data_IF_619636161228
#
_entry.id   IF_619636161228
#
_cell.length_a   1.000
_cell.length_b   1.000
_cell.length_c   1.000
_cell.angle_alpha   90.00
_cell.angle_beta   90.00
_cell.angle_gamma   90.00
#
_symmetry.space_group_name_H-M   'P 1'
#
loop_
_entity.id
_entity.type
_entity.pdbx_description
1 polymer ?
#
# COMPACT_ATOMS: atom_id res chain seq x y z
N UNK A 1 30.98 43.68 -28.92
CA UNK A 1 30.25 41.94 -29.19
C UNK A 1 30.71 42.31 -30.21
N UNK A 2 31.28 40.58 -30.91
CA UNK A 2 31.72 39.80 -31.91
C UNK A 2 30.65 39.08 -32.38
N UNK A 3 30.23 39.66 -33.74
CA UNK A 3 28.64 38.91 -34.17
C UNK A 3 29.46 37.89 -35.73
N UNK A 4 29.18 36.77 -35.93
CA UNK A 4 29.37 36.28 -37.19
C UNK A 4 28.62 36.36 -38.13
N UNK A 5 27.30 36.71 -37.94
CA UNK A 5 26.40 37.29 -38.95
C UNK A 5 26.23 38.70 -39.19
N UNK A 6 26.00 39.20 -40.45
CA UNK A 6 25.28 40.71 -40.17
C UNK A 6 24.68 41.04 -41.90
N UNK A 7 23.79 41.96 -41.90
CA UNK A 7 22.95 42.53 -43.19
C UNK A 7 23.71 42.98 -44.02
N UNK A 8 23.68 42.79 -44.97
CA UNK A 8 24.43 43.51 -46.57
C UNK A 8 23.72 44.78 -46.76
N UNK A 9 24.05 45.14 -47.69
CA UNK A 9 23.51 46.26 -48.74
C UNK A 9 22.24 46.44 -49.16
N UNK A 10 22.21 45.18 -49.48
CA UNK A 10 20.66 44.53 -49.73
C UNK A 10 19.72 44.05 -48.85
N UNK A 11 20.02 44.04 -47.55
CA UNK A 11 19.39 43.25 -46.14
C UNK A 11 18.78 42.22 -46.47
N UNK A 12 20.39 40.90 -46.90
CA UNK A 12 19.91 40.42 -47.01
C UNK A 12 21.65 39.54 -45.65
N UNK A 13 21.15 38.62 -45.10
CA UNK A 13 22.30 38.34 -43.93
C UNK A 13 22.99 37.40 -44.32
N UNK A 14 24.17 37.52 -44.58
CA UNK A 14 25.49 37.34 -44.58
C UNK A 14 26.30 36.77 -43.60
N UNK A 15 26.94 35.74 -43.55
CA UNK A 15 28.11 35.03 -42.71
C UNK A 15 29.40 35.94 -43.39
N UNK A 16 30.65 36.40 -42.44
CA UNK A 16 31.77 37.27 -41.74
C UNK A 16 32.70 35.85 -43.35
N UNK A 17 32.91 35.07 -43.28
CA UNK A 17 33.22 33.70 -44.21
C UNK A 17 32.95 34.04 -45.45
N UNK A 18 31.73 34.16 -46.13
CA UNK A 18 31.06 34.25 -47.13
C UNK A 18 31.61 35.81 -47.67
N UNK A 19 32.07 37.00 -47.14
CA UNK A 19 32.08 38.15 -47.47
C UNK A 19 34.01 38.21 -48.05
N UNK A 20 34.41 37.70 -48.62
CA UNK A 20 35.93 38.25 -49.80
C UNK A 20 36.36 39.60 -49.03
N UNK A 21 37.62 39.29 -48.85
CA UNK A 21 38.13 41.18 -48.10
C UNK A 21 38.09 42.09 -49.55
N UNK A 22 37.82 41.51 -50.73
CA UNK A 22 37.97 42.12 -52.35
C UNK A 22 36.72 42.39 -51.91
N UNK A 23 35.66 42.42 -51.06
CA UNK A 23 34.04 43.01 -51.89
C UNK A 23 33.84 43.99 -50.40
N UNK A 24 34.02 45.27 -51.26
CA UNK A 24 33.53 46.59 -50.35
C UNK A 24 32.14 46.46 -49.89
N UNK A 25 31.81 46.42 -48.61
CA UNK A 25 30.52 46.68 -48.76
C UNK A 25 29.86 47.41 -47.17
N UNK A 26 28.48 48.11 -47.02
CA UNK A 26 28.41 48.54 -45.90
C UNK A 26 27.70 47.28 -45.13
N UNK A 27 27.97 46.77 -43.84
CA UNK A 27 27.80 45.45 -43.25
C UNK A 27 26.74 46.32 -41.99
N UNK A 28 25.39 46.12 -41.35
CA UNK A 28 24.78 46.38 -40.48
C UNK A 28 24.24 45.20 -39.40
N UNK A 29 24.38 46.14 -38.39
CA UNK A 29 24.03 44.70 -37.32
C UNK A 29 22.26 44.41 -37.39
N UNK A 30 22.08 43.24 -37.31
CA UNK A 30 20.65 42.66 -37.50
C UNK A 30 19.56 42.83 -36.90
N UNK A 31 20.28 43.55 -35.61
CA UNK A 31 19.04 44.25 -34.78
C UNK A 31 19.26 45.60 -34.49
N UNK A 32 20.04 46.23 -33.82
CA UNK A 32 19.92 47.70 -34.13
C UNK A 32 20.46 48.39 -34.86
N UNK A 33 20.26 47.69 -36.48
CA UNK A 33 20.93 48.61 -37.58
C UNK A 33 21.76 49.36 -37.88
N UNK A 34 22.68 49.47 -36.68
CA UNK A 34 23.75 50.38 -36.74
C UNK A 34 24.76 49.85 -37.67
N UNK A 35 25.86 50.63 -38.52
CA UNK A 35 26.58 50.05 -39.03
C UNK A 35 27.88 49.41 -38.28
N UNK A 36 28.44 48.26 -38.46
CA UNK A 36 29.39 47.01 -38.37
C UNK A 36 30.31 47.45 -39.11
N UNK A 37 31.65 47.07 -38.40
CA UNK A 37 33.14 46.63 -38.98
C UNK A 37 33.20 45.23 -38.74
N UNK A 38 33.82 45.18 -40.45
CA UNK A 38 34.03 43.50 -40.82
C UNK A 38 35.51 43.45 -40.21
N UNK A 39 35.96 42.53 -39.33
CA UNK A 39 37.17 42.40 -38.77
C UNK A 39 37.48 40.36 -39.29
N UNK A 40 38.75 40.60 -39.90
CA UNK A 40 39.08 39.47 -40.78
C UNK A 40 40.61 39.95 -40.74
N UNK A 41 41.66 38.48 -40.63
CA UNK A 41 42.42 38.58 -40.24
C UNK A 41 43.51 37.38 -39.37
N UNK A 42 44.43 36.81 -39.40
CA UNK A 42 45.05 36.16 -39.63
C UNK A 42 45.25 35.08 -37.89
N UNK A 43 44.97 36.10 -36.86
CA UNK A 43 45.06 36.41 -35.58
C UNK A 43 43.88 36.27 -34.83
N UNK A 44 43.08 36.85 -35.12
CA UNK A 44 41.42 36.26 -34.75
C UNK A 44 40.32 35.69 -35.76
N UNK A 45 39.50 35.07 -34.80
CA UNK A 45 38.18 34.62 -35.43
C UNK A 45 37.74 35.82 -36.08
N UNK A 46 37.41 35.45 -37.02
CA UNK A 46 36.65 36.05 -38.18
C UNK A 46 35.49 36.55 -37.35
N UNK A 47 34.67 38.02 -37.57
CA UNK A 47 33.62 38.51 -37.24
C UNK A 47 32.92 40.23 -37.23
N UNK A 48 32.01 40.46 -37.39
CA UNK A 48 31.88 41.78 -37.62
C UNK A 48 31.72 42.60 -35.96
N UNK A 49 32.19 43.61 -35.58
CA UNK A 49 31.96 44.38 -34.51
C UNK A 49 31.31 45.81 -34.86
N UNK A 50 30.30 45.97 -33.32
CA UNK A 50 29.92 47.49 -33.41
C UNK A 50 31.47 48.43 -32.92
N UNK A 51 30.80 49.65 -33.21
CA UNK A 51 31.66 51.07 -32.27
C UNK A 51 31.66 50.44 -30.50
N UNK A 52 32.73 51.13 -30.40
CA UNK A 52 33.14 50.58 -29.10
C UNK A 52 31.72 51.37 -27.80
N UNK A 53 30.88 52.00 -28.35
CA UNK A 53 29.62 52.30 -27.64
C UNK A 53 28.36 51.79 -27.48
N UNK A 54 28.27 50.97 -28.35
CA UNK A 54 27.07 50.70 -28.37
C UNK A 54 26.80 49.24 -27.68
N UNK A 55 25.33 49.23 -26.97
CA UNK A 55 25.01 48.48 -26.31
C UNK A 55 24.38 47.65 -26.66
N UNK A 56 24.15 46.96 -27.88
CA UNK A 56 23.39 45.89 -28.78
C UNK A 56 23.86 44.66 -27.62
N UNK A 57 23.50 44.14 -27.22
CA UNK A 57 23.22 42.85 -26.66
C UNK A 57 22.58 40.84 -27.14
N UNK A 58 21.63 41.34 -28.08
CA UNK A 58 20.98 40.17 -28.69
C UNK A 58 21.02 40.19 -29.94
N UNK A 59 22.62 40.85 -30.51
CA UNK A 59 22.82 40.95 -31.65
C UNK A 59 22.91 39.96 -32.60
N UNK A 60 23.52 38.50 -31.96
CA UNK A 60 23.65 37.68 -32.40
C UNK A 60 22.65 36.41 -32.32
N UNK A 61 21.46 36.60 -31.37
CA UNK A 61 20.24 36.19 -31.22
C UNK A 61 19.24 36.17 -32.42
N UNK A 62 19.42 37.54 -32.61
CA UNK A 62 18.62 38.30 -33.93
C UNK A 62 19.16 37.94 -35.27
N UNK A 63 20.22 37.74 -35.39
CA UNK A 63 20.90 37.84 -36.58
C UNK A 63 21.30 36.47 -37.19
N UNK A 64 21.31 35.26 -36.12
CA UNK A 64 20.75 33.86 -36.08
C UNK A 64 19.69 33.22 -37.01
N UNK A 65 18.25 34.36 -35.95
CA UNK A 65 17.50 33.67 -36.25
C UNK A 65 16.44 34.32 -37.65
N UNK A 66 17.34 35.06 -38.18
CA UNK A 66 16.82 36.11 -39.60
C UNK A 66 17.41 34.88 -40.55
N UNK A 67 18.97 34.44 -40.07
CA UNK A 67 19.95 33.70 -40.90
C UNK A 67 18.39 32.58 -41.43
N UNK A 68 18.32 31.63 -40.21
CA UNK A 68 17.76 30.82 -40.20
C UNK A 68 16.41 30.86 -40.96
N UNK A 69 15.40 32.09 -41.31
CA UNK A 69 14.34 32.32 -41.85
C UNK A 69 14.67 32.58 -43.56
N UNK A 70 15.71 33.03 -43.64
CA UNK A 70 16.29 33.15 -44.94
C UNK A 70 16.80 31.94 -45.55
N UNK A 71 17.45 30.71 -44.90
CA UNK A 71 17.66 29.55 -45.27
C UNK A 71 16.59 28.71 -45.96
N UNK A 72 15.12 28.71 -44.91
CA UNK A 72 13.84 28.31 -45.08
C UNK A 72 13.16 28.68 -46.16
N UNK A 73 13.47 30.17 -46.96
CA UNK A 73 12.48 30.30 -48.19
C UNK A 73 13.63 30.66 -48.76
N UNK A 74 15.02 30.23 -49.00
CA UNK A 74 15.73 30.10 -49.83
C UNK A 74 15.89 28.12 -50.35
N UNK A 75 15.11 27.45 -49.43
CA UNK A 75 15.13 25.98 -49.67
C UNK A 75 14.08 25.31 -50.48
N UNK A 76 13.95 24.46 -51.04
CA UNK A 76 12.85 23.39 -51.16
C UNK A 76 12.27 22.26 -49.89
N UNK A 77 13.46 22.27 -49.20
CA UNK A 77 13.28 21.01 -48.39
C UNK A 77 13.61 21.21 -46.89
N UNK A 78 13.14 20.25 -46.00
CA UNK A 78 13.85 20.42 -44.74
C UNK A 78 12.78 18.49 -44.39
N UNK A 79 13.76 18.43 -43.34
CA UNK A 79 14.13 17.39 -42.84
C UNK A 79 12.96 17.70 -41.37
N UNK A 80 12.19 16.91 -41.34
CA UNK A 80 11.47 16.77 -39.89
C UNK A 80 11.54 15.58 -39.14
N UNK A 81 11.21 15.73 -37.58
CA UNK A 81 11.47 14.37 -36.94
C UNK A 81 10.41 13.78 -37.22
N UNK A 82 10.50 12.34 -36.73
CA UNK A 82 9.82 11.75 -35.81
C UNK A 82 8.56 12.04 -35.02
N UNK A 83 7.20 11.53 -34.61
CA UNK A 83 6.46 11.82 -33.85
C UNK A 83 5.58 10.79 -33.41
N UNK A 84 5.71 10.36 -32.31
CA UNK A 84 5.45 8.76 -31.94
C UNK A 84 4.74 9.36 -30.93
N UNK A 85 3.40 9.12 -30.37
CA UNK A 85 2.34 9.25 -28.88
C UNK A 85 2.70 8.06 -28.32
N UNK A 86 2.81 8.44 -27.05
CA UNK A 86 3.69 6.97 -26.16
C UNK A 86 3.22 7.43 -24.61
N UNK A 87 2.19 6.64 -23.93
CA UNK A 87 2.05 6.75 -22.26
C UNK A 87 2.95 6.32 -21.77
N UNK A 88 4.06 5.72 -22.00
CA UNK A 88 5.03 5.83 -21.06
C UNK A 88 6.24 6.16 -22.19
N UNK A 89 7.31 6.50 -20.93
CA UNK A 89 9.00 6.74 -21.63
C UNK A 89 9.70 5.63 -22.19
N UNK A 90 9.23 4.38 -22.10
CA UNK A 90 9.88 2.98 -22.41
C UNK A 90 9.23 2.85 -23.93
N UNK A 91 9.53 2.57 -24.85
CA UNK A 91 8.72 1.95 -25.80
C UNK A 91 7.94 0.89 -25.65
N UNK A 92 6.36 1.10 -26.56
CA UNK A 92 5.59 -0.29 -26.14
C UNK A 92 5.12 -0.31 -27.57
N UNK A 93 4.34 -1.69 -27.65
CA UNK A 93 3.99 -2.45 -28.61
C UNK A 93 2.43 -1.62 -28.78
N UNK A 94 2.22 -0.44 -28.16
CA UNK A 94 0.47 0.08 -28.11
C UNK A 94 0.78 1.29 -29.19
N UNK A 95 1.92 1.91 -28.75
CA UNK A 95 2.66 3.72 -29.43
C UNK A 95 2.16 4.07 -30.66
N UNK A 96 1.83 4.85 -30.91
CA UNK A 96 0.74 5.51 -32.48
C UNK A 96 2.06 6.21 -32.97
N UNK A 97 2.53 5.86 -34.02
CA UNK A 97 3.66 6.65 -34.94
C UNK A 97 2.37 7.85 -35.61
N UNK A 98 2.31 9.06 -35.12
CA UNK A 98 1.78 10.06 -35.93
C UNK A 98 2.41 11.01 -36.98
N UNK A 99 3.71 10.66 -37.27
CA UNK A 99 4.71 10.72 -37.93
C UNK A 99 5.92 10.21 -38.08
N UNK A 100 6.24 9.30 -39.33
CA UNK A 100 8.08 9.01 -39.25
C UNK A 100 9.13 10.13 -39.70
N UNK A 101 10.08 10.16 -39.21
CA UNK A 101 11.14 11.17 -39.94
C UNK A 101 10.82 10.87 -41.50
N UNK A 102 11.28 12.56 -41.96
CA UNK A 102 11.20 12.27 -43.50
C UNK A 102 11.24 13.68 -43.75
N UNK A 103 12.13 13.88 -45.47
CA UNK A 103 12.24 15.41 -45.52
C UNK A 103 10.76 15.47 -46.57
N UNK A 104 10.53 16.66 -45.63
CA UNK A 104 9.43 17.85 -46.72
C UNK A 104 10.12 18.00 -47.62
N UNK A 105 9.55 18.22 -48.57
CA UNK A 105 9.46 18.96 -49.66
C UNK A 105 8.32 19.99 -50.35
N UNK A 106 8.62 21.55 -50.49
CA UNK A 106 7.87 22.15 -50.68
C UNK A 106 7.44 22.55 -51.93
N UNK A 107 6.16 22.15 -52.41
CA UNK A 107 5.21 22.51 -53.45
C UNK A 107 5.53 23.90 -54.21
N UNK A 108 6.00 24.61 -53.70
CA UNK A 108 6.46 26.51 -54.18
C UNK A 108 7.00 26.87 -52.58
N UNK A 109 7.91 28.00 -52.95
CA UNK A 109 8.74 28.41 -52.24
C UNK A 109 7.96 29.11 -51.49
N UNK A 110 8.36 28.47 -50.11
CA UNK A 110 7.70 29.39 -49.02
C UNK A 110 7.77 30.45 -48.61
N UNK A 111 7.46 31.06 -47.49
CA UNK A 111 6.99 32.59 -47.37
C UNK A 111 7.28 32.30 -45.18
N UNK A 112 8.11 34.01 -45.63
CA UNK A 112 8.66 33.98 -43.95
C UNK A 112 7.85 34.88 -43.47
N UNK A 113 7.18 34.90 -41.96
CA UNK A 113 6.65 35.87 -41.53
C UNK A 113 5.17 36.75 -42.37
N UNK A 114 4.17 35.42 -42.47
CA UNK A 114 3.07 35.77 -42.99
C UNK A 114 1.82 36.00 -42.02
N UNK A 115 1.19 36.81 -41.72
CA UNK A 115 -0.05 36.98 -40.81
C UNK A 115 -1.11 36.25 -41.67
N UNK A 116 -1.62 34.76 -40.45
CA UNK A 116 -2.25 33.95 -40.84
C UNK A 116 -2.84 33.57 -39.38
N UNK A 117 -4.72 34.36 -39.66
CA UNK A 117 -5.62 33.73 -38.28
C UNK A 117 -5.22 34.05 -37.31
N UNK A 118 -4.51 35.37 -37.10
CA UNK A 118 -4.44 35.81 -35.60
C UNK A 118 -2.74 35.25 -35.51
N UNK A 119 -2.02 34.80 -36.02
CA UNK A 119 -0.71 34.35 -36.00
C UNK A 119 0.13 34.70 -36.81
N UNK A 120 1.55 34.77 -36.73
CA UNK A 120 2.98 35.24 -37.23
C UNK A 120 3.57 34.08 -37.06
N UNK A 121 3.50 32.90 -38.19
CA UNK A 121 4.74 32.21 -38.27
C UNK A 121 5.92 32.53 -38.30
N UNK A 122 7.28 32.10 -38.08
CA UNK A 122 8.20 32.66 -38.90
C UNK A 122 8.74 32.55 -40.22
N UNK A 123 8.26 30.71 -40.44
CA UNK A 123 7.87 30.18 -41.67
C UNK A 123 6.52 29.61 -42.31
N UNK A 124 6.01 29.93 -43.47
CA UNK A 124 5.33 29.27 -44.02
C UNK A 124 5.50 28.44 -45.22
N UNK A 125 4.89 26.98 -45.26
CA UNK A 125 5.28 26.25 -46.41
C UNK A 125 3.82 25.37 -46.68
N UNK A 126 3.94 24.68 -48.08
CA UNK A 126 3.00 23.66 -48.39
C UNK A 126 3.84 22.65 -48.59
N UNK A 127 3.24 21.26 -48.74
CA UNK A 127 3.86 20.19 -48.96
C UNK A 127 2.39 19.21 -49.43
N UNK A 128 2.65 18.67 -50.73
CA UNK A 128 1.69 17.94 -50.87
C UNK A 128 -0.05 18.92 -50.12
N UNK A 129 0.00 19.73 -50.98
CA UNK A 129 -1.45 20.53 -50.62
C UNK A 129 -1.53 20.62 -49.21
N UNK A 130 -0.81 20.40 -48.49
CA UNK A 130 -0.76 20.67 -46.69
C UNK A 130 -0.65 22.10 -46.29
N UNK A 131 -0.66 22.77 -45.62
CA UNK A 131 0.31 23.88 -44.73
C UNK A 131 0.91 22.92 -43.59
N UNK A 132 2.23 24.03 -43.82
CA UNK A 132 3.12 23.54 -42.55
C UNK A 132 3.35 25.03 -42.37
N UNK A 133 3.46 25.03 -40.61
CA UNK A 133 4.22 26.38 -40.08
C UNK A 133 5.48 25.56 -39.65
N UNK A 134 6.76 26.56 -38.93
CA UNK A 134 7.78 26.81 -38.35
C UNK A 134 8.04 27.91 -37.79
N UNK A 135 8.64 27.49 -36.85
CA UNK A 135 9.03 28.27 -35.97
C UNK A 135 10.31 28.12 -35.37
N UNK A 136 11.23 29.33 -35.59
CA UNK A 136 12.63 29.07 -34.96
C UNK A 136 13.25 29.81 -33.82
N UNK A 137 13.47 29.23 -32.50
CA UNK A 137 13.38 29.50 -31.22
C UNK A 137 15.02 29.50 -31.48
N UNK A 138 15.42 30.87 -30.80
CA UNK A 138 17.12 30.88 -30.53
C UNK A 138 17.07 31.19 -28.80
N UNK A 139 16.24 32.19 -28.11
CA UNK A 139 16.11 32.26 -26.64
C UNK A 139 14.65 32.63 -26.15
N UNK A 140 13.94 32.36 -27.18
CA UNK A 140 12.38 32.76 -26.62
C UNK A 140 11.70 31.83 -27.34
N UNK A 141 11.12 30.27 -26.46
CA UNK A 141 10.40 29.74 -26.96
C UNK A 141 9.12 30.31 -27.12
N UNK A 142 8.39 29.44 -27.89
CA UNK A 142 7.04 30.06 -28.25
C UNK A 142 6.03 30.45 -26.80
N UNK A 143 5.22 31.62 -27.22
CA UNK A 143 4.65 31.76 -25.94
C UNK A 143 3.41 31.20 -25.77
N UNK A 144 2.94 31.01 -24.74
CA UNK A 144 1.57 30.18 -24.89
C UNK A 144 0.49 30.90 -25.76
N UNK A 145 0.32 31.96 -26.05
CA UNK A 145 -1.16 32.49 -27.02
C UNK A 145 -0.97 31.76 -27.94
N UNK A 146 0.61 32.22 -28.80
CA UNK A 146 1.12 31.10 -29.81
C UNK A 146 0.94 30.15 -29.79
N UNK A 147 1.26 29.33 -29.33
CA UNK A 147 0.75 27.69 -29.18
C UNK A 147 -0.89 27.22 -29.29
N UNK A 148 -0.98 28.03 -28.50
CA UNK A 148 -3.12 27.90 -28.49
C UNK A 148 -3.56 28.42 -29.77
N UNK A 149 -2.69 29.18 -30.18
CA UNK A 149 -3.22 29.89 -31.57
C UNK A 149 -3.06 28.41 -32.69
N UNK A 150 -1.68 28.04 -32.62
CA UNK A 150 -0.88 27.46 -33.45
C UNK A 150 -2.53 25.50 -33.77
N UNK A 151 -2.47 25.32 -32.45
CA UNK A 151 -3.49 24.16 -32.16
C UNK A 151 -5.02 24.83 -32.57
N UNK A 152 -5.74 25.42 -32.25
CA UNK A 152 -6.37 26.26 -32.81
C UNK A 152 -6.43 26.30 -34.32
N UNK A 153 -5.73 26.23 -35.41
CA UNK A 153 -5.82 26.21 -36.75
C UNK A 153 -5.63 24.80 -37.46
N UNK A 154 -5.25 24.10 -36.36
CA UNK A 154 -5.17 22.44 -36.65
C UNK A 154 -4.39 22.46 -37.35
N UNK A 155 -3.02 23.32 -37.55
CA UNK A 155 -1.98 22.88 -38.66
C UNK A 155 -0.57 22.86 -38.47
N UNK A 156 -0.19 21.35 -38.83
CA UNK A 156 1.36 21.10 -38.35
C UNK A 156 2.10 22.34 -38.36
N UNK A 157 2.55 22.20 -36.90
CA UNK A 157 3.83 23.22 -36.09
C UNK A 157 4.68 22.68 -35.71
N UNK A 158 6.23 22.93 -36.60
CA UNK A 158 7.24 22.64 -36.61
C UNK A 158 8.41 23.96 -35.76
N UNK A 159 8.63 23.53 -34.36
CA UNK A 159 9.90 24.18 -34.05
C UNK A 159 11.23 23.66 -34.45
N UNK A 160 12.28 24.50 -34.51
CA UNK A 160 13.88 24.62 -34.95
C UNK A 160 13.96 25.24 -34.04
N UNK A 161 14.65 24.26 -33.09
CA UNK A 161 15.39 25.28 -31.71
C UNK A 161 17.70 25.30 -31.79
N UNK A 162 17.68 26.40 -32.20
CA UNK A 162 19.00 27.09 -32.52
C UNK A 162 19.28 27.84 -30.92
N UNK A 163 19.07 27.61 -30.05
CA UNK A 163 19.11 28.02 -28.74
C UNK A 163 20.86 27.58 -28.31
N UNK A 164 21.38 26.55 -28.08
CA UNK A 164 22.04 25.65 -28.14
C UNK A 164 23.47 26.32 -29.24
N UNK A 165 22.97 26.65 -29.99
CA UNK A 165 24.15 26.81 -31.40
C UNK A 165 25.30 28.17 -30.39
N UNK A 166 26.25 27.90 -30.71
CA UNK A 166 27.67 28.69 -31.05
C UNK A 166 27.80 29.81 -31.10
N UNK A 167 28.73 30.84 -30.78
CA UNK A 167 28.13 31.86 -31.01
C UNK A 167 29.84 32.55 -32.76
N UNK A 168 30.31 31.34 -32.35
CA UNK A 168 31.37 31.07 -33.68
C UNK A 168 30.92 30.04 -35.05
N UNK A 169 29.58 29.73 -34.64
CA UNK A 169 28.90 28.66 -36.00
C UNK A 169 28.87 29.74 -37.09
N UNK A 170 29.26 29.01 -38.17
CA UNK A 170 29.25 29.59 -39.51
C UNK A 170 27.61 29.13 -40.05
N UNK A 171 27.12 29.98 -41.22
CA UNK A 171 26.00 29.55 -42.07
C UNK A 171 25.93 28.32 -42.58
N UNK A 172 26.80 27.83 -43.09
CA UNK A 172 26.74 26.05 -43.50
C UNK A 172 26.43 25.08 -41.97
N UNK A 173 27.17 25.37 -41.19
CA UNK A 173 26.35 24.79 -39.76
C UNK A 173 24.84 24.91 -39.42
N UNK A 174 24.56 26.37 -39.72
CA UNK A 174 23.30 26.56 -39.28
C UNK A 174 22.08 26.29 -40.42
N UNK A 175 22.75 26.12 -41.42
CA UNK A 175 21.97 25.57 -42.31
C UNK A 175 21.96 23.88 -42.32
N UNK A 176 22.74 23.33 -41.95
CA UNK A 176 22.64 21.89 -41.70
C UNK A 176 21.47 21.67 -40.41
N UNK A 177 21.74 22.22 -39.59
CA UNK A 177 21.04 22.37 -38.57
C UNK A 177 19.15 22.91 -38.70
N UNK A 178 18.92 23.83 -39.47
CA UNK A 178 17.70 23.96 -39.89
C UNK A 178 17.24 23.05 -41.13
N UNK A 179 18.22 22.50 -41.62
CA UNK A 179 17.53 21.92 -42.88
C UNK A 179 17.77 20.62 -42.70
N UNK A 180 18.89 19.82 -42.90
CA UNK A 180 19.19 18.64 -42.93
C UNK A 180 18.98 17.47 -41.73
N UNK A 181 19.16 18.52 -40.49
CA UNK A 181 19.21 17.48 -39.24
C UNK A 181 18.17 17.02 -38.55
N UNK A 182 17.62 16.28 -37.83
CA UNK A 182 16.24 16.16 -36.94
C UNK A 182 16.36 16.29 -35.53
N UNK A 183 17.86 16.57 -35.37
CA UNK A 183 18.38 17.06 -33.68
C UNK A 183 17.91 18.48 -34.04
N UNK A 184 17.25 18.95 -32.39
CA UNK A 184 16.97 20.56 -32.64
C UNK A 184 15.71 20.71 -33.37
N UNK A 185 14.43 19.98 -33.49
CA UNK A 185 13.35 19.67 -34.07
C UNK A 185 12.56 18.95 -33.25
N UNK A 186 11.62 19.63 -33.39
CA UNK A 186 10.31 18.91 -32.41
C UNK A 186 8.87 19.86 -32.72
N UNK A 187 8.02 18.51 -33.18
CA UNK A 187 6.74 19.56 -33.67
C UNK A 187 6.05 20.05 -32.54
N UNK A 188 5.67 21.27 -32.25
CA UNK A 188 4.98 22.14 -31.61
C UNK A 188 3.15 21.50 -31.60
N UNK A 189 2.95 21.26 -33.04
CA UNK A 189 1.91 21.18 -32.53
C UNK A 189 1.45 19.82 -34.48
N UNK A 190 0.63 18.62 -33.55
CA UNK A 190 0.46 17.91 -35.22
C UNK A 190 -0.85 17.09 -35.53
N UNK A 191 -1.83 17.52 -36.06
CA UNK A 191 -3.26 16.54 -36.17
C UNK A 191 -3.33 15.95 -35.49
N UNK A 192 -4.52 15.29 -34.77
CA UNK A 192 -4.60 13.84 -34.44
C UNK A 192 -4.28 13.37 -33.11
N UNK A 193 -2.59 14.54 -33.15
CA UNK A 193 -2.23 14.17 -31.52
C UNK A 193 -3.05 14.01 -30.58
N UNK A 194 -4.51 14.60 -30.00
CA UNK A 194 -5.22 14.12 -28.82
C UNK A 194 -5.69 13.47 -28.99
N UNK A 195 -6.48 12.77 -30.47
CA UNK A 195 -6.84 11.58 -30.83
C UNK A 195 -6.02 10.63 -30.78
N UNK A 196 -4.77 10.18 -30.53
CA UNK A 196 -4.21 9.29 -30.65
C UNK A 196 -4.05 9.03 -29.11
N UNK A 197 -3.87 10.15 -28.45
CA UNK A 197 -3.44 10.01 -27.16
C UNK A 197 -4.87 9.75 -26.43
N UNK A 198 -5.46 9.98 -26.52
CA UNK A 198 -7.03 9.54 -25.85
C UNK A 198 -7.47 8.04 -26.58
N UNK A 199 -7.37 7.28 -27.59
CA UNK A 199 -7.19 6.46 -28.26
C UNK A 199 -5.91 5.31 -27.17
N UNK A 200 -5.09 5.80 -26.61
CA UNK A 200 -3.81 5.13 -25.88
C UNK A 200 -4.37 5.11 -24.47
N UNK A 201 -5.44 6.42 -24.21
CA UNK A 201 -5.66 6.31 -22.59
C UNK A 201 -6.72 5.35 -22.32
N UNK A 202 -7.54 5.49 -23.44
CA UNK A 202 -8.75 4.08 -23.80
C UNK A 202 -8.66 3.08 -23.35
N UNK A 203 -7.18 2.48 -24.04
CA UNK A 203 -6.60 1.27 -24.34
C UNK A 203 -6.38 0.56 -22.76
N UNK A 204 -5.40 1.66 -22.04
CA UNK A 204 -5.24 1.69 -20.54
C UNK A 204 -6.10 1.26 -20.24
N UNK A 205 -7.18 2.47 -20.00
CA UNK A 205 -8.11 2.10 -18.54
C UNK A 205 -9.17 1.16 -18.79
N UNK A 206 -9.36 0.67 -19.84
CA UNK A 206 -9.22 -0.43 -20.26
C UNK A 206 -9.13 -2.11 -19.81
N UNK A 207 -7.78 -2.17 -19.72
CA UNK A 207 -7.12 -2.65 -19.13
C UNK A 207 -6.87 -3.04 -18.05
N UNK A 208 -7.00 -1.70 -17.15
CA UNK A 208 -6.73 -1.50 -15.61
C UNK A 208 -8.28 -2.22 -15.16
N UNK A 209 -9.71 -1.36 -16.12
CA UNK A 209 -10.64 -2.16 -15.61
C UNK A 209 -11.10 -3.89 -15.50
N UNK A 210 -10.34 -4.28 -16.50
CA UNK A 210 -10.46 -5.77 -16.81
C UNK A 210 -9.67 -6.57 -15.70
N UNK A 211 -8.55 -5.61 -15.48
CA UNK A 211 -7.58 -6.54 -14.00
C UNK A 211 -8.41 -6.26 -12.80
N UNK A 212 -9.28 -5.23 -12.72
CA UNK A 212 -9.91 -4.98 -11.34
C UNK A 212 -11.39 -5.61 -11.08
N UNK A 213 -11.75 -5.63 -12.39
CA UNK A 213 -12.88 -6.96 -12.40
C UNK A 213 -12.81 -7.93 -12.01
N UNK A 214 -11.64 -8.81 -12.68
CA UNK A 214 -11.30 -9.47 -12.06
C UNK A 214 -10.87 -10.17 -10.72
N UNK A 215 -10.27 -9.20 -10.06
CA UNK A 215 -9.46 -9.22 -8.90
C UNK A 215 -11.17 -8.97 -7.91
N UNK A 216 -12.15 -8.83 -8.06
CA UNK A 216 -13.30 -8.02 -7.54
C UNK A 216 -14.00 -9.56 -7.36
N UNK A 217 -14.34 -10.71 -8.57
CA UNK A 217 -14.30 -11.74 -8.47
C UNK A 217 -14.59 -12.40 -7.91
N UNK A 218 -12.29 -12.58 -7.32
CA UNK A 218 -12.12 -13.71 -6.51
C UNK A 218 -12.37 -12.81 -5.13
N UNK A 219 -12.48 -11.82 -5.23
CA UNK A 219 -12.90 -11.23 -3.54
C UNK A 219 -13.93 -11.96 -3.15
N UNK A 220 -15.15 -11.39 -4.08
CA UNK A 220 -16.42 -12.15 -3.79
C UNK A 220 -16.48 -13.83 -3.84
N UNK A 221 -15.26 -14.55 -4.47
CA UNK A 221 -15.53 -15.72 -3.98
C UNK A 221 -15.39 -16.36 -2.96
N UNK A 222 -14.05 -15.58 -2.26
CA UNK A 222 -13.44 -15.92 -0.49
C UNK A 222 -14.32 -15.08 0.24
N UNK A 223 -14.99 -13.92 0.17
CA UNK A 223 -16.21 -14.03 0.73
C UNK A 223 -17.63 -14.56 0.86
N UNK A 224 -17.27 -15.46 0.00
CA UNK A 224 -18.71 -16.68 -0.38
C UNK A 224 -18.45 -17.92 0.51
N UNK A 225 -16.94 -18.43 0.51
CA UNK A 225 -16.12 -18.96 1.08
C UNK A 225 -16.30 -18.77 2.59
N UNK A 226 -15.87 -17.88 3.12
CA UNK A 226 -15.62 -17.51 4.59
C UNK A 226 -17.16 -17.49 4.99
N UNK A 227 -18.51 -17.24 4.67
CA UNK A 227 -19.39 -16.52 4.90
C UNK A 227 -20.23 -18.62 5.06
N UNK A 228 -20.33 -19.01 4.08
CA UNK A 228 -20.29 -20.69 3.91
C UNK A 228 -19.47 -20.98 5.29
N UNK A 229 -18.11 -21.09 5.31
CA UNK A 229 -17.85 -22.03 6.63
C UNK A 229 -18.04 -21.59 8.22
N UNK A 230 -18.63 -20.36 7.88
CA UNK A 230 -19.01 -19.67 9.08
C UNK A 230 -20.40 -20.26 9.44
N UNK A 231 -21.34 -20.14 8.62
CA UNK A 231 -22.18 -20.86 8.37
C UNK A 231 -22.57 -21.99 8.68
N UNK A 232 -21.66 -22.70 8.34
CA UNK A 232 -21.47 -24.15 9.16
C UNK A 232 -20.79 -24.43 10.45
N UNK A 233 -19.87 -23.34 10.82
CA UNK A 233 -19.57 -23.53 11.92
C UNK A 233 -20.69 -23.58 12.97
N UNK A 234 -22.01 -22.35 12.96
CA UNK A 234 -23.01 -22.02 13.37
C UNK A 234 -23.85 -23.33 14.04
N UNK A 235 -23.67 -23.99 12.63
CA UNK A 235 -24.87 -24.97 12.71
C UNK A 235 -24.30 -26.11 13.55
N UNK A 236 -22.84 -26.22 13.40
CA UNK A 236 -22.06 -27.39 14.09
C UNK A 236 -22.46 -27.19 15.56
N UNK A 237 -22.46 -25.91 16.35
CA UNK A 237 -22.58 -24.96 17.54
C UNK A 237 -23.92 -25.55 17.87
N UNK A 238 -24.77 -25.34 17.27
CA UNK A 238 -26.58 -25.02 17.52
C UNK A 238 -26.82 -26.78 17.73
N UNK A 239 -26.38 -27.54 16.56
CA UNK A 239 -26.46 -29.13 16.71
C UNK A 239 -25.90 -29.75 18.03
N UNK A 240 -24.40 -29.44 19.08
CA UNK A 240 -24.14 -29.74 19.75
C UNK A 240 -25.11 -29.05 20.89
N UNK A 241 -25.22 -28.18 20.82
CA UNK A 241 -26.14 -27.56 22.23
C UNK A 241 -27.58 -28.39 22.36
N UNK A 242 -28.36 -28.21 20.87
CA UNK A 242 -29.46 -29.59 21.16
C UNK A 242 -29.50 -30.88 21.69
N UNK A 243 -27.86 -31.41 21.15
CA UNK A 243 -27.52 -32.89 21.89
C UNK A 243 -27.25 -32.54 23.11
N UNK A 244 -26.73 -31.55 23.85
CA UNK A 244 -26.28 -31.33 25.62
C UNK A 244 -27.51 -31.08 26.05
N UNK A 245 -28.52 -30.80 25.31
CA UNK A 245 -29.80 -30.23 26.20
C UNK A 245 -31.10 -31.66 26.46
N UNK A 246 -30.85 -32.71 25.10
CA UNK A 246 -31.57 -33.32 24.73
C UNK A 246 -31.00 -34.78 25.86
N UNK A 247 -29.62 -34.47 26.23
CA UNK A 247 -28.75 -35.64 27.33
C UNK A 247 -29.49 -34.91 28.37
N UNK A 248 -29.22 -33.40 28.68
CA UNK A 248 -29.81 -33.30 30.14
C UNK A 248 -31.22 -33.48 30.31
N UNK A 249 -32.20 -33.38 29.69
CA UNK A 249 -33.94 -33.13 29.75
C UNK A 249 -33.89 -34.62 30.06
N UNK A 250 -33.24 -35.74 29.13
CA UNK A 250 -33.38 -37.31 29.76
C UNK A 250 -32.77 -37.47 31.03
N UNK A 251 -31.90 -36.54 31.88
CA UNK A 251 -31.14 -36.75 33.23
C UNK A 251 -31.92 -35.92 34.04
N UNK A 252 -32.76 -35.34 33.58
CA UNK A 252 -33.75 -34.59 34.10
C UNK A 252 -35.00 -35.40 35.24
N UNK A 253 -35.06 -35.90 34.17
CA UNK A 253 -36.72 -36.75 33.92
C UNK A 253 -35.92 -38.14 34.51
N UNK A 254 -34.97 -38.96 34.67
CA UNK A 254 -34.76 -40.11 34.91
C UNK A 254 -34.98 -39.65 37.20
N UNK A 255 -35.19 -40.94 37.18
CA UNK A 255 -35.23 -40.92 38.97
C UNK A 255 -33.76 -41.17 39.67
N UNK A 256 -33.90 -40.83 40.57
CA UNK A 256 -32.42 -41.14 41.51
C UNK A 256 -31.57 -42.19 41.55
N UNK A 257 -32.72 -43.53 41.36
CA UNK A 257 -32.00 -44.96 41.01
C UNK A 257 -31.04 -45.20 39.48
N UNK A 258 -31.99 -44.42 38.45
CA UNK A 258 -31.28 -44.51 37.22
C UNK A 258 -30.00 -43.31 37.41
N UNK A 259 -30.36 -42.51 37.99
CA UNK A 259 -29.39 -41.35 37.90
C UNK A 259 -28.08 -42.05 38.36
N UNK A 260 -27.90 -42.60 39.61
CA UNK A 260 -27.04 -42.92 40.27
C UNK A 260 -26.71 -44.67 39.30
N UNK A 261 -27.44 -45.31 38.74
CA UNK A 261 -27.06 -46.58 38.30
C UNK A 261 -26.03 -46.03 37.15
N UNK A 262 -26.45 -44.84 35.97
CA UNK A 262 -25.83 -43.81 35.43
C UNK A 262 -24.19 -43.54 35.48
N UNK A 263 -24.00 -42.89 36.71
CA UNK A 263 -23.34 -42.64 37.40
C UNK A 263 -22.07 -43.66 37.87
N UNK A 264 -22.39 -44.64 38.45
CA UNK A 264 -21.41 -46.33 38.53
C UNK A 264 -21.23 -46.44 37.00
N UNK A 265 -22.08 -46.55 36.14
CA UNK A 265 -21.80 -46.81 34.78
C UNK A 265 -20.47 -45.84 34.45
N UNK A 266 -20.63 -44.79 34.66
CA UNK A 266 -19.57 -43.58 34.10
C UNK A 266 -18.35 -43.66 34.92
N UNK A 267 -18.09 -43.57 36.11
CA UNK A 267 -17.38 -43.73 37.27
C UNK A 267 -16.90 -45.14 37.77
N UNK A 268 -17.34 -45.98 36.78
CA UNK A 268 -16.65 -47.58 36.74
C UNK A 268 -16.42 -48.23 38.36
N UNK A 269 -17.05 -47.69 39.14
CA UNK A 269 -17.11 -48.42 40.26
C UNK A 269 -18.51 -48.47 41.04
N UNK A 270 -19.09 -49.54 42.56
CA UNK A 270 -20.60 -49.10 42.41
C UNK A 270 -20.27 -48.59 43.61
N UNK A 271 -21.58 -47.74 43.85
CA UNK A 271 -21.63 -46.84 44.99
C UNK A 271 -21.07 -47.02 45.93
N UNK A 272 -21.19 -48.21 47.06
CA UNK A 272 -20.06 -48.38 48.15
C UNK A 272 -19.00 -48.27 47.98
N UNK A 273 -17.97 -48.28 47.06
CA UNK A 273 -16.65 -47.99 46.66
C UNK A 273 -16.06 -45.98 46.16
N UNK A 274 -17.12 -45.45 46.40
CA UNK A 274 -16.85 -44.33 45.89
C UNK A 274 -16.61 -43.76 47.05
N UNK A 275 -15.43 -43.08 47.43
CA UNK A 275 -14.94 -42.14 48.50
C UNK A 275 -15.69 -41.53 49.51
N UNK A 276 -15.76 -41.18 50.45
CA UNK A 276 -16.74 -40.10 51.65
C UNK A 276 -16.75 -38.87 51.47
N UNK A 277 -15.68 -38.85 50.57
CA UNK A 277 -15.66 -36.91 49.79
C UNK A 277 -17.11 -36.76 48.48
N UNK A 278 -17.29 -37.75 48.15
CA UNK A 278 -18.60 -37.66 47.27
C UNK A 278 -19.68 -38.17 48.54
N UNK A 279 -20.68 -37.16 48.50
CA UNK A 279 -21.45 -36.98 49.19
C UNK A 279 -21.27 -36.52 50.83
N UNK A 280 -20.30 -35.47 50.74
CA UNK A 280 -19.73 -34.57 51.40
C UNK A 280 -20.58 -33.52 51.89
N UNK A 281 -21.49 -32.88 53.24
CA UNK A 281 -21.79 -32.07 53.78
C UNK A 281 -21.72 -30.46 52.87
N UNK A 282 -22.38 -29.78 52.59
CA UNK A 282 -22.25 -28.52 52.15
C UNK A 282 -23.05 -27.88 52.28
N UNK A 283 -23.03 -26.30 51.88
CA UNK A 283 -24.00 -25.06 52.63
C UNK A 283 -24.76 -25.46 50.86
N UNK A 284 -25.89 -24.91 51.11
CA UNK A 284 -26.32 -24.36 50.01
C UNK A 284 -26.83 -25.86 49.12
N UNK A 285 -26.23 -27.32 49.56
CA UNK A 285 -26.53 -28.76 48.51
C UNK A 285 -28.01 -28.48 48.89
N UNK A 286 -29.00 -28.69 49.44
CA UNK A 286 -30.15 -28.64 49.43
C UNK A 286 -31.52 -28.27 47.85
N UNK A 287 -30.75 -26.71 47.65
CA UNK A 287 -31.00 -26.47 46.55
C UNK A 287 -30.92 -26.97 45.11
N UNK A 288 -30.04 -28.16 45.24
CA UNK A 288 -29.95 -29.03 44.31
C UNK A 288 -30.51 -30.41 44.65
N UNK A 289 -32.01 -30.41 44.25
CA UNK A 289 -32.55 -31.40 44.78
C UNK A 289 -32.78 -32.85 44.57
N UNK A 290 -31.69 -33.61 44.63
CA UNK A 290 -31.21 -34.69 44.72
C UNK A 290 -30.23 -34.80 46.06
N UNK A 291 -30.12 -36.28 46.16
CA UNK A 291 -28.51 -36.78 47.24
C UNK A 291 -27.44 -35.40 47.30
N UNK A 292 -26.70 -35.45 48.12
CA UNK A 292 -25.26 -34.69 47.63
C UNK A 292 -24.54 -35.82 47.07
N UNK A 293 -24.55 -37.13 47.79
CA UNK A 293 -23.93 -37.86 46.43
C UNK A 293 -24.08 -37.89 45.27
N UNK A 294 -25.32 -37.60 44.94
CA UNK A 294 -25.33 -37.85 43.44
C UNK A 294 -24.85 -37.19 42.86
N UNK A 295 -25.48 -35.55 43.18
CA UNK A 295 -24.84 -33.98 42.06
C UNK A 295 -22.99 -34.19 42.26
N UNK A 296 -22.53 -34.41 43.61
CA UNK A 296 -21.21 -34.42 43.62
C UNK A 296 -20.58 -35.05 42.22
N UNK A 297 -20.85 -36.87 42.70
CA UNK A 297 -20.57 -37.66 41.93
C UNK A 297 -20.87 -37.50 40.37
N UNK A 298 -21.62 -36.81 40.02
CA UNK A 298 -21.83 -35.93 38.46
C UNK A 298 -20.90 -34.88 38.21
N UNK A 299 -20.55 -33.89 39.03
CA UNK A 299 -19.28 -33.06 38.74
C UNK A 299 -18.08 -33.62 38.96
N UNK A 300 -17.92 -34.91 39.67
CA UNK A 300 -16.84 -35.59 39.54
C UNK A 300 -16.11 -36.22 38.00
N UNK A 301 -17.48 -36.93 37.66
CA UNK A 301 -17.77 -37.46 36.25
C UNK A 301 -17.62 -36.30 35.38
N UNK A 302 -18.23 -35.26 35.51
CA UNK A 302 -18.12 -34.43 34.47
C UNK A 302 -16.87 -33.35 34.34
N UNK A 303 -16.19 -33.01 35.55
CA UNK A 303 -15.70 -31.94 35.38
C UNK A 303 -13.95 -32.15 35.90
N UNK A 304 -14.00 -33.52 36.66
CA UNK A 304 -12.85 -34.13 37.11
C UNK A 304 -12.18 -35.24 36.54
N UNK A 305 -12.74 -36.48 36.59
CA UNK A 305 -12.57 -37.47 36.12
C UNK A 305 -11.99 -37.25 34.45
N UNK A 306 -10.07 -38.23 34.58
CA UNK A 306 -9.45 -38.37 33.48
C UNK A 306 -9.22 -36.80 32.67
N UNK A 307 -9.49 -35.86 33.63
CA UNK A 307 -9.22 -34.73 32.42
C UNK A 307 -7.75 -34.33 32.46
N UNK A 308 -6.80 -35.04 33.55
CA UNK A 308 -5.62 -35.01 33.36
C UNK A 308 -4.97 -35.19 31.83
N UNK A 309 -5.61 -36.39 31.53
CA UNK A 309 -5.07 -37.53 30.61
C UNK A 309 -5.53 -36.81 29.16
N UNK A 310 -6.48 -35.39 29.36
CA UNK A 310 -6.55 -34.96 27.75
C UNK A 310 -5.99 -33.46 27.80
N UNK A 311 -6.10 -33.07 28.76
CA UNK A 311 -4.83 -31.38 29.13
C UNK A 311 -4.50 -31.50 30.47
N UNK A 312 -3.09 -31.47 30.27
CA UNK A 312 -2.60 -31.48 32.44
C UNK A 312 -3.02 -30.58 32.81
N UNK A 313 -3.15 -28.84 32.23
CA UNK A 313 -3.27 -27.40 32.87
C UNK A 313 -4.40 -26.97 32.64
N UNK A 314 -5.47 -28.26 33.01
CA UNK A 314 -7.07 -27.91 33.19
C UNK A 314 -7.13 -27.39 33.93
N UNK A 315 -8.16 -25.95 34.18
CA UNK A 315 -8.43 -25.05 35.64
C UNK A 315 -10.02 -25.31 35.74
N UNK A 316 -10.67 -25.54 36.65
CA UNK A 316 -12.03 -25.79 36.75
C UNK A 316 -12.89 -24.74 37.78
N UNK A 317 -13.59 -24.44 37.40
CA UNK A 317 -14.03 -23.03 37.85
C UNK A 317 -14.98 -22.99 38.98
N UNK A 318 -15.55 -22.65 39.69
CA UNK A 318 -16.57 -22.52 40.49
C UNK A 318 -17.83 -22.12 39.93
N UNK A 319 -17.54 -20.99 38.86
CA UNK A 319 -18.74 -20.71 37.68
C UNK A 319 -19.51 -21.48 37.08
N UNK A 320 -18.77 -22.00 36.42
CA UNK A 320 -18.60 -22.91 35.10
C UNK A 320 -19.28 -24.07 35.31
N UNK A 321 -18.75 -25.43 36.95
CA UNK A 321 -19.84 -25.73 37.72
C UNK A 321 -21.06 -25.60 38.28
N UNK A 322 -21.25 -24.82 38.72
CA UNK A 322 -22.27 -24.64 38.68
C UNK A 322 -23.38 -23.73 37.98
N UNK A 323 -22.98 -23.09 37.15
CA UNK A 323 -23.77 -22.77 35.42
C UNK A 323 -24.06 -24.05 34.92
N UNK A 324 -23.17 -24.96 35.05
CA UNK A 324 -23.68 -26.45 34.35
C UNK A 324 -24.57 -27.56 35.45
N UNK A 325 -24.46 -27.16 36.39
CA UNK A 325 -25.70 -28.20 37.85
C UNK A 325 -26.48 -27.07 37.60
N UNK A 326 -26.83 -25.90 37.05
CA UNK A 326 -27.91 -25.00 37.00
C UNK A 326 -28.80 -25.50 35.79
N UNK A 327 -28.38 -25.52 34.87
CA UNK A 327 -28.75 -26.30 33.46
C UNK A 327 -29.21 -27.85 33.12
N UNK A 328 -27.91 -28.47 34.43
CA UNK A 328 -28.11 -30.08 34.29
C UNK A 328 -29.36 -30.63 35.19
N UNK A 329 -29.70 -30.18 36.10
CA UNK A 329 -30.85 -30.44 37.41
C UNK A 329 -32.00 -29.33 37.00
N UNK A 330 -32.16 -28.65 36.22
CA UNK A 330 -33.34 -27.43 36.30
C UNK A 330 -33.75 -26.78 37.66
N UNK A 331 -32.21 -26.21 37.85
CA UNK A 331 -32.25 -25.33 39.36
C UNK A 331 -32.98 -24.26 38.97
N UNK A 332 -33.89 -23.41 39.86
CA UNK A 332 -34.76 -21.79 39.49
C UNK A 332 -33.24 -20.95 40.04
N UNK A 333 -33.58 -20.28 39.26
CA UNK A 333 -32.56 -19.03 39.41
C UNK A 333 -32.66 -18.30 40.79
N UNK A 334 -33.48 -18.73 41.30
CA UNK A 334 -33.25 -17.76 42.72
C UNK A 334 -32.68 -18.64 43.35
N UNK A 335 -32.29 -20.06 43.54
CA UNK A 335 -31.36 -20.81 44.10
C UNK A 335 -29.69 -20.73 43.55
N UNK A 336 -29.67 -20.04 42.43
CA UNK A 336 -28.45 -20.06 42.03
C UNK A 336 -27.04 -19.93 42.59
N UNK A 337 -26.95 -18.84 43.33
CA UNK A 337 -26.33 -18.27 44.80
C UNK A 337 -25.94 -19.51 45.61
N UNK A 338 -27.04 -20.44 46.00
CA UNK A 338 -26.80 -21.48 47.05
C UNK A 338 -25.95 -22.60 46.16
N UNK A 339 -26.36 -22.72 44.82
CA UNK A 339 -25.44 -23.64 43.88
C UNK A 339 -24.15 -23.52 43.79
N UNK A 340 -24.07 -21.95 43.83
CA UNK A 340 -22.27 -21.44 43.53
C UNK A 340 -21.62 -21.92 45.09
N UNK A 341 -22.86 -21.69 46.50
CA UNK A 341 -21.90 -21.69 47.93
C UNK A 341 -21.34 -23.31 47.78
N UNK A 342 -23.00 -24.22 47.36
CA UNK A 342 -22.41 -25.83 47.58
C UNK A 342 -21.22 -26.39 46.47
N UNK A 343 -21.00 -25.54 45.37
CA UNK A 343 -19.87 -26.23 44.41
C UNK A 343 -18.72 -25.72 45.22
N UNK A 344 -18.66 -24.21 45.55
CA UNK A 344 -17.78 -23.72 46.61
C UNK A 344 -17.06 -24.70 47.63
N UNK A 345 -17.72 -25.17 48.50
CA UNK A 345 -17.75 -26.35 49.77
C UNK A 345 -17.13 -27.16 49.12
N UNK A 346 -18.01 -27.81 48.33
CA UNK A 346 -17.59 -29.21 47.48
C UNK A 346 -16.02 -29.17 47.15
N UNK A 347 -15.85 -28.16 46.42
CA UNK A 347 -14.36 -28.05 45.58
C UNK A 347 -13.10 -27.81 47.20
N UNK A 348 -13.47 -27.10 47.85
CA UNK A 348 -12.49 -26.95 49.02
C UNK A 348 -12.40 -27.89 49.66
N UNK A 349 -13.59 -29.08 50.34
CA UNK A 349 -13.46 -30.19 50.69
C UNK A 349 -12.77 -31.44 49.72
N UNK A 350 -12.66 -31.31 48.00
CA UNK A 350 -12.06 -31.97 47.19
C UNK A 350 -10.36 -31.29 47.46
N UNK A 351 -10.37 -29.93 47.60
CA UNK A 351 -8.63 -29.50 47.69
C UNK A 351 -8.36 -30.26 49.04
N UNK A 352 -9.07 -30.36 50.19
CA UNK A 352 -8.32 -31.47 51.51
C UNK A 352 -7.99 -32.31 51.26
N UNK A 353 -8.82 -33.23 50.73
CA UNK A 353 -8.60 -34.28 49.76
C UNK A 353 -7.59 -34.70 48.84
N UNK A 354 -6.74 -33.48 48.42
CA UNK A 354 -5.92 -33.63 47.48
C UNK A 354 -6.43 -33.60 45.56
N UNK A 355 -7.54 -34.15 45.82
CA UNK A 355 -8.15 -33.47 43.72
C UNK A 355 -7.59 -32.25 43.49
N UNK A 356 -7.95 -31.40 44.32
CA UNK A 356 -7.78 -30.37 43.46
C UNK A 356 -6.54 -29.32 44.33
N UNK A 357 -6.42 -28.26 43.39
CA UNK A 357 -5.33 -27.38 44.06
C UNK A 357 -5.89 -26.03 43.88
N UNK A 358 -6.14 -25.18 44.88
CA UNK A 358 -6.79 -23.66 44.48
C UNK A 358 -5.65 -22.84 43.97
N UNK A 359 -6.19 -22.62 42.74
CA UNK A 359 -5.00 -20.84 42.17
C UNK A 359 -5.15 -19.81 42.61
N UNK A 360 -6.17 -18.91 41.65
CA UNK A 360 -6.77 -17.86 42.21
C UNK A 360 -8.09 -17.63 42.43
N UNK A 361 -9.08 -17.19 43.53
CA UNK A 361 -10.30 -16.77 43.63
C UNK A 361 -10.97 -18.38 43.39
N UNK A 362 -11.94 -18.49 42.70
CA UNK A 362 -12.65 -19.43 42.43
C UNK A 362 -12.37 -20.42 41.28
N UNK A 363 -10.71 -20.55 40.82
CA UNK A 363 -10.27 -21.84 40.15
C UNK A 363 -9.53 -22.67 40.45
N UNK A 364 -9.46 -23.25 40.27
CA UNK A 364 -8.53 -24.74 40.91
C UNK A 364 -8.29 -25.52 39.96
N UNK A 365 -6.67 -26.00 40.18
CA UNK A 365 -6.19 -26.78 39.28
C UNK A 365 -6.56 -28.27 39.63
N UNK A 366 -6.69 -29.85 38.73
CA UNK A 366 -6.98 -30.90 39.27
C UNK A 366 -6.07 -31.27 39.30
N UNK A 367 -5.22 -31.80 40.91
CA UNK A 367 -4.25 -32.54 41.15
C UNK A 367 -4.70 -34.09 40.80
N UNK A 368 -5.59 -34.69 41.30
CA UNK A 368 -6.47 -36.03 40.90
C UNK A 368 -7.50 -36.31 39.91
N UNK A 369 -7.21 -36.98 39.26
CA UNK A 369 -8.53 -37.12 38.38
C UNK A 369 -9.20 -38.79 37.94
N UNK A 370 -8.68 -39.19 39.38
CA UNK A 370 -9.33 -40.58 39.22
C UNK A 370 -9.65 -41.03 41.17
N UNK A 371 -11.02 -41.52 40.92
CA UNK A 371 -11.39 -41.72 42.35
C UNK A 371 -10.11 -42.90 43.06
N UNK A 372 -9.86 -42.42 44.04
CA UNK A 372 -9.15 -42.92 44.92
C UNK A 372 -10.14 -44.22 45.74
N UNK A 373 -9.11 -44.88 46.40
CA UNK A 373 -9.65 -46.21 47.40
C UNK A 373 -9.15 -45.88 48.59
N UNK A 374 -9.74 -45.57 49.48
CA UNK A 374 -9.76 -44.64 51.08
C UNK A 374 -8.87 -44.63 51.95
N UNK A 375 -7.71 -44.84 51.56
CA UNK A 375 -5.95 -45.60 52.10
C UNK A 375 -5.31 -44.28 52.27
N UNK A 376 -5.29 -43.22 51.52
CA UNK A 376 -4.57 -41.65 51.30
C UNK A 376 -5.04 -40.60 51.91
N UNK A 377 -4.71 -40.31 53.38
CA UNK A 377 -5.17 -38.96 54.56
C UNK A 377 -3.36 -38.01 53.74
N UNK A 378 -3.60 -36.77 53.48
CA UNK A 378 -2.11 -36.11 52.83
C UNK A 378 -2.03 -35.28 53.95
N UNK A 379 -0.62 -35.11 53.92
CA UNK A 379 0.28 -34.69 54.70
C UNK A 379 0.44 -33.11 54.75
N UNK A 380 -0.27 -31.92 55.87
CA UNK A 380 0.52 -30.55 56.02
C UNK A 380 2.06 -30.12 55.83
N UNK A 381 2.47 -30.05 54.19
CA UNK A 381 3.31 -29.50 54.15
C UNK A 381 3.57 -28.83 52.58
N UNK A 382 3.45 -27.69 52.34
CA UNK A 382 3.52 -27.02 50.97
C UNK A 382 3.40 -25.89 50.99
N UNK A 383 3.44 -25.58 52.51
CA UNK A 383 3.59 -23.72 52.57
C UNK A 383 4.89 -23.33 52.56
N UNK A 384 5.28 -22.98 51.15
CA UNK A 384 6.59 -22.25 51.03
C UNK A 384 6.34 -22.10 49.26
N UNK A 385 6.53 -20.91 48.58
CA UNK A 385 7.26 -20.18 47.51
C UNK A 385 6.42 -20.34 46.26
N UNK A 386 5.59 -19.08 46.21
CA UNK A 386 6.47 -18.12 45.17
C UNK A 386 5.66 -17.08 45.15
N UNK A 387 5.21 -16.04 45.71
CA UNK A 387 4.97 -14.72 45.31
C UNK A 387 6.09 -14.30 44.57
N UNK A 388 5.67 -13.42 43.82
CA UNK A 388 6.53 -11.95 42.93
C UNK A 388 6.60 -12.46 41.35
N UNK A 389 6.14 -11.88 40.50
CA UNK A 389 6.18 -10.84 40.25
C UNK A 389 5.61 -10.54 38.58
N UNK A 390 4.61 -9.75 38.82
CA UNK A 390 4.39 -8.77 37.52
C UNK A 390 5.28 -7.34 37.89
N UNK A 391 5.37 -7.06 36.27
CA UNK A 391 4.65 -6.34 35.60
C UNK A 391 4.01 -5.64 34.48
N UNK A 392 3.26 -5.18 34.13
CA UNK A 392 3.05 -4.69 32.48
C UNK A 392 1.79 -5.79 31.84
N UNK A 393 1.07 -6.55 32.43
CA UNK A 393 0.01 -7.13 32.21
C UNK A 393 -0.39 -7.27 30.92
N UNK A 394 0.54 -8.04 30.04
CA UNK A 394 0.62 -8.34 28.30
C UNK A 394 1.84 -9.36 28.17
N UNK A 395 1.75 -10.08 27.25
CA UNK A 395 2.76 -11.01 27.31
C UNK A 395 2.84 -11.29 25.68
N UNK A 396 3.61 -11.41 25.09
CA UNK A 396 3.46 -12.25 23.37
C UNK A 396 2.60 -13.65 23.98
N UNK A 397 1.76 -13.45 22.28
CA UNK A 397 0.84 -14.30 21.84
C UNK A 397 1.85 -15.47 21.49
N UNK A 398 0.91 -16.71 21.36
CA UNK A 398 1.59 -18.23 21.04
C UNK A 398 1.42 -18.55 19.90
N UNK A 399 1.05 -17.87 18.51
CA UNK A 399 0.26 -17.87 17.50
C UNK A 399 1.02 -17.51 16.20
N UNK A 400 0.65 -18.28 15.43
CA UNK A 400 1.15 -17.53 14.18
C UNK A 400 0.61 -15.99 14.15
N UNK A 401 1.34 -15.05 13.09
CA UNK A 401 0.23 -13.54 13.65
C UNK A 401 0.00 -13.38 11.57
N UNK A 402 -1.01 -13.28 10.93
CA UNK A 402 -1.27 -13.70 9.88
C UNK A 402 -1.28 -11.89 9.16
N UNK A 403 -0.46 -11.77 8.12
CA UNK A 403 -0.69 -10.47 7.34
C UNK A 403 -2.01 -9.83 7.45
N UNK A 404 -2.63 -10.23 7.24
CA UNK A 404 -4.41 -10.11 7.25
C UNK A 404 -4.77 -9.81 8.27
N UNK A 405 -4.66 -9.88 9.43
CA UNK A 405 -4.95 -9.39 10.98
C UNK A 405 -3.96 -8.18 11.08
N UNK A 406 -3.11 -7.61 10.49
CA UNK A 406 -2.08 -6.75 10.72
C UNK A 406 -2.98 -5.50 10.10
N UNK A 407 -3.02 -5.74 8.65
CA UNK A 407 -3.83 -4.91 8.32
C UNK A 407 -5.65 -4.35 8.84
N UNK A 408 -5.75 -5.35 9.28
CA UNK A 408 -7.35 -5.41 9.99
C UNK A 408 -6.71 -4.18 11.12
N UNK A 409 -5.80 -4.51 11.77
CA UNK A 409 -5.46 -3.98 13.42
C UNK A 409 -4.99 -2.09 12.88
N UNK A 410 -4.30 -2.21 11.81
CA UNK A 410 -3.87 -0.75 11.46
C UNK A 410 -5.80 0.23 11.54
N UNK A 411 -6.14 -0.46 10.14
CA UNK A 411 -7.42 0.36 9.96
C UNK A 411 -8.22 0.17 11.50
N UNK A 412 -8.13 -0.79 12.62
CA UNK A 412 -8.76 -0.52 13.47
C UNK A 412 -8.55 0.57 14.74
N UNK A 413 -7.62 0.49 14.78
CA UNK A 413 -6.64 1.49 15.33
C UNK A 413 -6.41 2.88 15.09
N UNK A 414 -6.37 3.37 13.66
CA UNK A 414 -6.66 4.22 13.26
C UNK A 414 -4.88 4.78 12.48
N UNK A 415 -4.09 3.79 12.98
CA UNK A 415 -2.30 4.40 12.99
C UNK A 415 -2.03 3.99 11.22
N UNK A 416 -1.20 4.89 10.65
CA UNK A 416 -0.90 4.99 9.59
C UNK A 416 0.36 4.13 9.40
N UNK A 417 0.44 3.16 8.23
CA UNK A 417 1.54 2.66 8.05
C UNK A 417 2.02 2.75 6.77
N UNK A 418 3.15 2.60 6.14
CA UNK A 418 3.73 2.96 4.62
C UNK A 418 4.08 1.62 4.61
N UNK A 419 4.13 1.27 3.21
CA UNK A 419 4.26 -0.19 2.87
C UNK A 419 5.90 -1.07 2.92
N UNK A 420 6.71 0.40 2.77
CA UNK A 420 8.15 -0.23 3.69
C UNK A 420 8.27 -0.20 5.14
N UNK A 421 7.54 0.63 5.78
CA UNK A 421 7.33 -0.04 7.52
C UNK A 421 6.41 -1.31 7.54
N UNK A 422 5.60 -1.73 6.66
CA UNK A 422 4.41 -2.40 7.00
C UNK A 422 5.62 -3.84 6.86
N UNK A 423 6.35 -3.87 5.96
CA UNK A 423 7.12 -4.68 5.32
C UNK A 423 8.42 -5.28 6.64
N UNK A 424 9.20 -4.23 7.35
CA UNK A 424 9.51 -3.51 8.19
C UNK A 424 9.17 -4.70 9.31
N UNK A 425 7.78 -5.00 9.85
CA UNK A 425 7.28 -4.92 11.04
C UNK A 425 6.75 -6.36 10.76
N UNK A 426 6.27 -6.69 9.45
CA UNK A 426 5.78 -8.27 9.20
C UNK A 426 7.25 -9.03 9.42
N UNK A 427 8.33 -8.49 8.67
CA UNK A 427 9.27 -9.24 8.74
C UNK A 427 10.06 -9.55 10.12
N UNK A 428 9.84 -8.53 10.98
CA UNK A 428 10.58 -8.65 12.39
C UNK A 428 9.45 -9.78 13.09
N UNK A 429 8.19 -9.74 13.22
CA UNK A 429 7.14 -10.51 13.54
C UNK A 429 7.24 -11.85 13.14
N UNK A 430 7.57 -12.03 11.96
CA UNK A 430 7.69 -13.78 11.81
C UNK A 430 8.64 -14.98 12.28
N UNK A 431 9.88 -13.58 12.25
CA UNK A 431 10.75 -14.51 12.90
C UNK A 431 11.12 -14.29 14.04
N UNK A 432 11.25 -16.04 14.78
CA UNK A 432 11.30 -16.25 15.93
C UNK A 432 12.48 -16.05 17.40
N UNK A 433 13.35 -16.10 16.18
CA UNK A 433 14.95 -16.19 16.86
C UNK A 433 15.10 -13.87 17.07
N UNK A 434 14.45 -13.39 16.40
CA UNK A 434 14.49 -11.82 16.60
C UNK A 434 13.24 -10.94 17.88
N UNK A 435 12.80 -12.57 18.56
CA UNK A 435 12.05 -11.62 19.59
C UNK A 435 12.87 -11.46 21.03
N UNK A 436 13.70 -10.66 20.86
CA UNK A 436 14.78 -10.33 21.43
C UNK A 436 14.52 -9.51 22.51
N UNK A 437 14.74 -8.95 23.76
CA UNK A 437 14.05 -7.99 24.46
C UNK A 437 13.13 -7.87 25.06
N UNK A 438 12.43 -7.16 25.99
CA UNK A 438 11.18 -7.28 26.93
C UNK A 438 10.02 -7.02 26.19
N UNK A 439 9.00 -7.30 26.59
CA UNK A 439 7.99 -6.77 25.63
C UNK A 439 7.57 -5.14 25.62
N UNK A 440 8.08 -4.43 27.01
CA UNK A 440 8.23 -2.82 26.73
C UNK A 440 9.12 -2.13 25.40
N UNK A 441 10.91 -3.17 25.57
CA UNK A 441 11.52 -2.83 24.12
C UNK A 441 10.71 -2.80 23.38
N UNK A 442 9.78 -3.68 22.63
CA UNK A 442 9.55 -4.62 21.87
C UNK A 442 8.12 -3.35 21.56
N UNK A 443 7.58 -2.81 22.38
CA UNK A 443 6.44 -1.83 21.86
C UNK A 443 7.42 -0.73 21.88
N UNK A 444 8.62 -0.29 22.34
CA UNK A 444 9.08 0.89 21.97
C UNK A 444 9.45 0.99 20.78
N UNK A 445 10.13 0.05 20.23
CA UNK A 445 10.80 0.22 18.77
C UNK A 445 10.18 0.35 17.92
N UNK A 446 8.36 -0.13 18.14
CA UNK A 446 7.48 0.00 17.15
C UNK A 446 7.12 1.43 17.09
N UNK A 447 6.74 1.79 17.88
CA UNK A 447 6.35 3.38 18.32
C UNK A 447 7.48 4.06 17.42
N UNK A 448 8.81 3.88 17.80
CA UNK A 448 9.70 4.47 17.05
C UNK A 448 9.32 4.42 15.52
N UNK A 449 9.41 3.23 15.06
CA UNK A 449 9.53 3.14 13.61
C UNK A 449 8.36 3.63 13.10
N UNK A 450 7.02 3.76 13.73
CA UNK A 450 5.66 3.96 13.31
C UNK A 450 5.71 5.34 13.25
N UNK A 451 6.65 6.19 14.29
CA UNK A 451 6.19 7.97 14.62
C UNK A 451 5.02 8.17 15.96
N UNK A 452 4.68 6.69 16.01
CA UNK A 452 3.05 7.01 17.45
C UNK A 452 3.96 7.00 18.99
N UNK A 453 2.71 7.06 19.86
CA UNK A 453 3.13 6.94 21.05
C UNK A 453 3.05 5.34 21.32
N UNK A 454 3.69 4.75 22.44
CA UNK A 454 4.10 3.70 23.22
C UNK A 454 2.52 2.88 23.14
N UNK A 455 1.87 3.65 23.75
CA UNK A 455 0.14 3.27 24.25
C UNK A 455 -0.37 3.41 22.89
N UNK A 456 -0.21 3.68 21.93
CA UNK A 456 -0.69 3.34 20.40
C UNK A 456 0.13 2.30 19.64
N UNK A 457 1.48 1.93 20.33
CA UNK A 457 1.95 0.32 19.49
C UNK A 457 1.38 -0.64 20.12
N UNK A 458 1.41 -0.34 21.51
CA UNK A 458 0.44 -1.76 22.38
C UNK A 458 -0.80 -1.96 22.07
N UNK A 459 -2.03 -0.83 21.52
CA UNK A 459 -3.21 -0.89 21.26
C UNK A 459 -3.09 -1.59 19.73
N UNK A 460 -1.79 -1.29 18.91
CA UNK A 460 -1.98 -2.06 17.56
C UNK A 460 -1.46 -3.49 17.85
N UNK A 461 -0.54 -3.73 18.17
CA UNK A 461 -0.06 -5.11 19.10
C UNK A 461 -1.09 -5.85 19.43
N UNK A 462 -1.92 -5.62 20.50
CA UNK A 462 -2.50 -6.10 21.37
C UNK A 462 -4.27 -6.40 19.85
N UNK A 463 -4.63 -5.50 19.07
CA UNK A 463 -5.02 -5.52 17.53
C UNK A 463 -4.95 -6.47 17.22
N UNK A 464 -3.37 -6.16 16.91
CA UNK A 464 -3.08 -7.20 15.75
C UNK A 464 -2.69 -8.73 15.96
N UNK A 465 -3.17 -9.16 17.73
CA UNK A 465 -2.81 -10.58 18.11
C UNK A 465 -1.42 -10.67 18.72
N UNK A 466 -0.51 -10.06 18.29
CA UNK A 466 0.76 -10.04 18.83
C UNK A 466 1.24 -10.12 20.50
N UNK A 467 0.38 -9.51 21.06
CA UNK A 467 0.40 -9.65 22.74
C UNK A 467 -1.04 -9.68 23.17
N UNK A 468 -1.20 -10.00 23.98
CA UNK A 468 -1.95 -11.13 24.89
C UNK A 468 -2.08 -10.35 26.26
N UNK A 469 -2.99 -9.84 26.96
CA UNK A 469 -3.01 -9.48 28.20
C UNK A 469 -2.73 -11.03 28.87
N UNK A 470 -1.58 -10.38 29.72
CA UNK A 470 -1.22 -11.50 30.86
C UNK A 470 -2.28 -11.49 31.93
N UNK A 471 -3.14 -12.82 32.04
CA UNK A 471 -3.77 -13.24 33.22
C UNK A 471 -3.44 -13.03 34.24
N UNK A 472 -3.47 -12.03 35.33
CA UNK A 472 -2.90 -12.32 36.78
C UNK A 472 -2.97 -13.07 37.32
#
# INVERSE_FOLDING_TARGET
MKIPFALDGKGRIVDIHDVPPSVEGTFRCAECKQLVTRKQGDARVWHFAHKAEASCTTAFETALHILAKQILVESDTLRAPALVCQLHEQPSGEDITLCVEHTLRWDVAGEAEVWVDGIRPDFRGVCQGETIFVEVTVTHEPDRPKLEALKRLQTPALEIDLSAVPRDVTASEVRRLVLDAAEGKCWLFYPREAEARARLEALRNRRDAAEYASLDEVYREERRLDAALNAARADAITDRLVKIEMANARFRSATSAQKLAFLVTKLGKPVTAWPAILGHDVRGGSAIKVSTRIWQADVFRRHILRRRARNPNQRITVEAVADWLIERYDIASSESTSVRVAVWDYFSALEQADYLRRCVRQEFEILWDVLGDETRVPSSDAKARASKTAPLGYCWARGDVDTSRFWSAVRKTGVHVAPSEATILLNTWQEPGRRMSNEAAYAQSVATTLRISVEKAVELLAAAGVFVRAVA
#
